data_IF_075008426453
#
_entry.id   IF_075008426453
#
_cell.length_a   1.000
_cell.length_b   1.000
_cell.length_c   1.000
_cell.angle_alpha   90.00
_cell.angle_beta   90.00
_cell.angle_gamma   90.00
#
_symmetry.space_group_name_H-M   'P 1'
#
loop_
_entity.id
_entity.type
_entity.pdbx_description
1 polymer ?
#
# COMPACT_ATOMS: atom_id res chain seq x y z
N UNK A 1 -8.35 2.80 0.73
CA UNK A 1 -7.37 1.83 1.61
C UNK A 1 -6.06 2.13 1.23
N UNK A 2 -5.60 2.31 -0.20
CA UNK A 2 -4.19 2.70 -0.77
C UNK A 2 -3.86 4.13 -0.39
N UNK A 3 -4.76 5.27 -0.40
CA UNK A 3 -4.63 6.46 0.00
C UNK A 3 -4.42 6.75 1.15
N UNK A 4 -5.15 6.12 1.96
CA UNK A 4 -5.13 6.69 3.60
C UNK A 4 -4.22 5.87 4.57
N UNK A 5 -3.58 4.97 4.24
CA UNK A 5 -2.19 3.73 3.98
C UNK A 5 -1.03 5.19 3.64
N UNK A 6 -1.08 5.72 2.53
CA UNK A 6 -0.53 6.36 2.08
C UNK A 6 -0.02 8.19 2.90
N UNK A 7 -1.64 8.77 3.17
CA UNK A 7 -1.44 9.42 4.31
C UNK A 7 -0.84 9.46 5.42
N UNK A 8 -1.02 8.09 6.16
CA UNK A 8 -0.16 7.63 7.41
C UNK A 8 0.89 7.79 7.55
N UNK A 9 1.70 7.38 5.87
CA UNK A 9 3.40 7.46 6.07
C UNK A 9 4.00 9.22 5.80
N UNK A 10 2.91 9.90 5.17
CA UNK A 10 3.09 11.22 5.19
C UNK A 10 3.01 12.08 6.27
N UNK A 11 2.13 11.66 7.54
CA UNK A 11 2.26 12.40 8.52
C UNK A 11 2.81 11.73 9.70
N UNK A 12 3.79 10.71 9.27
CA UNK A 12 4.48 10.10 10.50
C UNK A 12 5.98 10.96 10.18
N UNK A 13 6.26 11.32 11.78
CA UNK A 13 7.37 12.03 12.08
C UNK A 13 8.41 11.89 11.11
N UNK A 14 8.91 10.54 10.73
CA UNK A 14 10.38 10.31 9.63
C UNK A 14 9.85 10.88 8.05
N UNK A 15 8.77 10.81 8.12
CA UNK A 15 8.37 11.49 6.76
C UNK A 15 8.92 10.37 5.40
N UNK A 16 8.35 9.31 5.50
CA UNK A 16 8.90 8.10 4.86
C UNK A 16 8.33 8.24 3.21
N UNK A 17 7.35 9.42 3.28
CA UNK A 17 6.88 9.27 1.61
C UNK A 17 6.00 10.74 1.49
N UNK A 18 6.18 11.34 0.66
CA UNK A 18 5.66 13.15 -0.11
C UNK A 18 4.20 12.23 -0.99
N UNK A 19 3.35 12.62 -0.54
CA UNK A 19 2.18 12.78 -1.74
C UNK A 19 2.00 13.64 -2.36
N UNK A 20 2.33 13.89 -3.19
CA UNK A 20 2.48 14.55 -4.76
C UNK A 20 0.62 14.61 -5.48
N UNK A 21 0.46 15.17 -6.19
CA UNK A 21 -0.53 14.92 -6.72
C UNK A 21 -1.10 13.08 -7.54
N UNK A 22 -2.49 12.91 -7.39
CA UNK A 22 -2.96 12.16 -8.26
C UNK A 22 -3.38 12.98 -9.77
N UNK A 23 -2.36 11.72 -10.47
CA UNK A 23 -2.23 12.23 -12.17
C UNK A 23 -2.55 11.13 -12.60
N UNK A 24 -2.53 11.34 -14.32
CA UNK A 24 -2.21 10.31 -15.33
C UNK A 24 -0.56 10.12 -15.60
N UNK A 25 0.07 8.89 -15.16
CA UNK A 25 1.50 9.11 -15.79
C UNK A 25 1.95 8.09 -16.82
N UNK A 26 1.01 7.99 -17.42
CA UNK A 26 1.70 7.35 -18.86
C UNK A 26 0.55 8.00 -19.95
N UNK A 27 1.86 8.43 -20.65
CA UNK A 27 1.99 8.91 -22.11
C UNK A 27 1.39 8.26 -23.39
N UNK A 28 0.55 8.17 -24.24
CA UNK A 28 0.76 7.63 -25.73
C UNK A 28 0.57 8.50 -27.25
N UNK A 29 1.89 8.48 -27.54
CA UNK A 29 1.86 9.56 -28.97
C UNK A 29 1.50 8.74 -29.98
N UNK A 30 0.65 8.97 -30.89
CA UNK A 30 -0.05 8.32 -32.26
C UNK A 30 0.61 9.38 -33.24
N UNK A 31 1.34 9.05 -34.09
CA UNK A 31 2.04 9.58 -35.22
C UNK A 31 1.05 9.24 -36.29
N UNK A 32 0.36 9.96 -37.33
CA UNK A 32 -0.09 9.27 -38.75
C UNK A 32 0.85 9.66 -39.73
N UNK A 33 1.73 10.32 -39.68
CA UNK A 33 2.96 10.32 -41.04
C UNK A 33 4.26 9.31 -40.20
N UNK A 34 4.17 7.86 -39.60
CA UNK A 34 4.99 6.92 -38.87
C UNK A 34 5.79 7.35 -37.97
N UNK A 35 6.44 6.42 -37.62
CA UNK A 35 8.14 6.95 -37.42
C UNK A 35 8.85 7.44 -37.76
N UNK A 36 9.01 7.81 -38.96
CA UNK A 36 9.85 9.12 -39.39
C UNK A 36 9.22 10.38 -39.18
N UNK A 37 7.82 10.46 -38.97
CA UNK A 37 7.08 11.82 -37.81
C UNK A 37 7.86 11.92 -36.85
N UNK A 38 7.62 10.89 -36.14
CA UNK A 38 8.10 11.00 -34.87
C UNK A 38 9.55 11.21 -34.26
N UNK A 39 10.64 10.61 -35.02
CA UNK A 39 11.52 10.78 -35.23
C UNK A 39 12.22 12.28 -35.43
N UNK A 40 11.43 13.01 -36.42
CA UNK A 40 11.64 14.34 -36.75
C UNK A 40 11.13 15.06 -35.38
N UNK A 41 9.99 14.70 -34.56
CA UNK A 41 9.32 15.67 -33.61
C UNK A 41 10.42 15.21 -32.12
N UNK A 42 11.67 14.18 -31.90
CA UNK A 42 12.31 14.15 -31.18
C UNK A 42 13.28 14.96 -30.51
N UNK A 43 13.89 15.71 -32.16
CA UNK A 43 14.17 16.61 -31.71
C UNK A 43 14.01 17.94 -31.59
N UNK A 44 12.36 18.11 -31.33
CA UNK A 44 11.89 19.61 -30.70
C UNK A 44 10.86 19.03 -29.31
N UNK A 45 11.48 18.03 -29.01
CA UNK A 45 10.84 17.23 -27.84
C UNK A 45 11.95 16.67 -26.94
N UNK A 46 12.39 17.12 -25.83
CA UNK A 46 13.65 16.61 -25.30
C UNK A 46 12.86 15.46 -24.28
N UNK A 47 11.86 15.29 -23.72
CA UNK A 47 11.02 14.14 -23.15
C UNK A 47 11.21 12.79 -24.00
N UNK A 48 10.75 13.18 -25.42
CA UNK A 48 10.34 11.98 -26.42
C UNK A 48 11.88 11.92 -27.26
N UNK A 49 12.88 12.38 -27.20
CA UNK A 49 14.09 12.01 -27.36
C UNK A 49 14.75 10.97 -26.83
N UNK A 50 14.61 11.60 -25.02
CA UNK A 50 15.11 10.31 -24.13
C UNK A 50 14.01 9.21 -24.42
N UNK A 51 12.82 9.12 -24.42
CA UNK A 51 11.67 8.20 -24.22
C UNK A 51 12.28 7.20 -25.62
N UNK A 52 12.58 7.85 -27.01
CA UNK A 52 13.18 7.04 -27.88
C UNK A 52 14.63 6.68 -28.06
N UNK A 53 15.46 6.70 -27.65
CA UNK A 53 16.82 6.85 -27.28
C UNK A 53 16.92 5.43 -26.06
N UNK A 54 16.06 5.38 -25.06
CA UNK A 54 15.80 4.20 -24.39
C UNK A 54 15.74 3.04 -24.70
N UNK A 55 14.44 2.93 -25.90
CA UNK A 55 14.31 1.52 -26.56
C UNK A 55 15.03 0.88 -26.62
N UNK A 56 14.69 -0.73 -26.35
CA UNK A 56 15.60 -1.73 -26.65
C UNK A 56 15.54 -2.13 -28.10
N UNK A 57 16.31 -2.82 -28.79
CA UNK A 57 16.53 -3.46 -30.13
C UNK A 57 15.11 -4.19 -30.08
N UNK A 58 14.60 -4.95 -29.32
CA UNK A 58 13.95 -5.99 -29.53
C UNK A 58 12.33 -5.65 -28.93
N UNK A 59 12.37 -4.13 -28.81
CA UNK A 59 10.95 -4.20 -28.63
C UNK A 59 9.95 -3.97 -29.74
N UNK A 60 8.75 -4.76 -29.34
CA UNK A 60 7.76 -5.12 -30.28
C UNK A 60 7.24 -3.91 -31.08
N UNK A 61 7.59 -3.04 -30.72
CA UNK A 61 6.82 -1.72 -31.49
C UNK A 61 7.79 -0.93 -32.35
N UNK A 62 9.11 -1.34 -32.67
CA UNK A 62 10.25 -0.68 -33.25
C UNK A 62 9.46 -0.91 -34.79
N UNK A 63 9.27 0.99 -35.04
CA UNK A 63 8.53 1.00 -36.47
C UNK A 63 7.04 1.41 -36.41
N UNK A 64 6.51 0.82 -34.93
CA UNK A 64 4.96 1.34 -35.19
C UNK A 64 4.72 2.73 -34.98
N UNK A 65 3.51 3.61 -35.57
CA UNK A 65 3.65 5.03 -35.70
C UNK A 65 2.83 5.59 -34.32
N UNK A 66 2.87 4.31 -33.32
CA UNK A 66 2.41 5.09 -31.97
C UNK A 66 3.55 4.85 -30.80
N UNK A 67 3.76 5.65 -30.02
CA UNK A 67 4.88 5.18 -28.63
C UNK A 67 4.01 5.53 -27.13
N UNK A 68 3.76 4.46 -26.28
CA UNK A 68 3.70 4.64 -24.36
C UNK A 68 4.94 4.83 -24.13
N UNK A 69 4.99 5.26 -22.76
CA UNK A 69 6.09 5.49 -22.14
C UNK A 69 5.57 6.20 -20.53
N UNK A 70 6.23 5.91 -19.57
CA UNK A 70 5.83 6.31 -18.22
C UNK A 70 6.42 7.74 -18.44
N UNK A 71 5.45 8.89 -17.63
CA UNK A 71 6.33 10.05 -17.79
C UNK A 71 6.85 9.98 -16.30
N UNK A 72 6.66 9.61 -15.40
CA UNK A 72 7.09 10.15 -13.97
C UNK A 72 8.39 9.05 -14.00
N UNK A 73 8.98 7.92 -14.69
CA UNK A 73 10.22 7.81 -15.01
C UNK A 73 11.11 8.60 -15.59
N UNK A 74 10.22 9.37 -16.83
CA UNK A 74 11.03 10.19 -17.71
C UNK A 74 11.79 11.78 -16.73
N UNK A 75 10.60 12.38 -15.76
CA UNK A 75 10.31 13.16 -14.93
C UNK A 75 11.70 12.93 -14.07
N UNK A 76 11.81 11.45 -13.46
CA UNK A 76 12.94 11.21 -12.96
C UNK A 76 14.18 11.15 -13.24
N UNK A 77 14.05 10.61 -14.40
CA UNK A 77 15.29 10.68 -15.36
C UNK A 77 16.45 11.73 -15.79
N UNK A 78 15.43 13.01 -16.02
CA UNK A 78 15.68 14.27 -16.15
C UNK A 78 16.03 15.32 -15.75
N UNK A 79 14.98 14.58 -14.21
CA UNK A 79 15.17 16.02 -13.40
C UNK A 79 14.31 16.84 -13.66
N UNK A 80 12.72 16.72 -14.65
CA UNK A 80 12.33 17.86 -14.98
C UNK A 80 10.93 17.62 -14.39
N UNK A 81 10.64 19.17 -14.45
CA UNK A 81 8.85 18.85 -13.47
C UNK A 81 7.96 18.27 -14.29
N UNK A 82 6.96 17.15 -13.50
CA UNK A 82 5.63 16.52 -14.31
C UNK A 82 5.09 17.56 -15.25
N UNK A 83 4.53 18.83 -14.87
CA UNK A 83 3.72 19.33 -15.52
C UNK A 83 4.70 20.57 -17.22
N UNK A 84 6.03 20.39 -16.81
CA UNK A 84 7.14 20.86 -17.96
C UNK A 84 6.90 19.87 -19.06
N UNK A 85 7.57 18.42 -18.45
CA UNK A 85 7.38 17.33 -19.44
C UNK A 85 5.65 17.44 -20.19
N UNK A 86 4.62 17.09 -19.52
CA UNK A 86 3.12 17.45 -20.24
C UNK A 86 3.11 18.44 -21.08
N UNK A 87 3.33 19.41 -20.68
CA UNK A 87 3.47 20.88 -21.97
C UNK A 87 4.03 20.56 -23.33
N UNK A 88 5.46 19.96 -22.81
CA UNK A 88 6.51 19.65 -24.18
C UNK A 88 5.90 18.57 -24.74
N UNK A 89 5.23 17.64 -24.29
CA UNK A 89 4.54 16.23 -25.05
C UNK A 89 2.78 17.24 -26.02
N UNK A 90 2.20 18.18 -24.59
CA UNK A 90 1.08 18.57 -25.50
C UNK A 90 2.04 19.16 -26.80
N UNK A 91 2.84 19.99 -26.61
CA UNK A 91 3.38 21.09 -27.44
C UNK A 91 3.36 20.09 -29.22
N UNK A 92 3.58 18.86 -29.04
CA UNK A 92 4.09 18.32 -30.46
C UNK A 92 2.42 17.85 -31.21
N UNK A 93 1.57 18.72 -30.74
CA UNK A 93 0.01 18.77 -31.66
C UNK A 93 0.48 19.46 -32.65
N UNK A 94 1.30 20.51 -32.41
CA UNK A 94 1.73 21.73 -33.20
C UNK A 94 2.85 21.76 -33.72
N UNK A 95 2.83 22.48 -34.66
CA UNK A 95 4.16 23.40 -35.66
C UNK A 95 3.86 24.34 -36.03
N UNK A 96 4.94 25.07 -35.97
CA UNK A 96 5.16 26.05 -36.75
C UNK A 96 5.51 26.47 -38.48
N UNK A 97 4.68 27.31 -39.63
CA UNK A 97 4.83 27.13 -40.75
C UNK A 97 6.31 27.98 -40.72
N UNK A 98 7.43 27.40 -41.49
CA UNK A 98 8.62 28.05 -41.96
C UNK A 98 8.51 29.22 -42.57
N UNK A 99 7.73 29.70 -43.17
CA UNK A 99 7.59 31.06 -44.15
C UNK A 99 6.43 32.34 -43.29
N UNK A 100 5.81 31.62 -42.55
CA UNK A 100 4.43 32.42 -42.14
C UNK A 100 4.28 32.38 -40.26
N UNK A 101 5.25 31.77 -39.75
CA UNK A 101 5.32 31.40 -38.07
C UNK A 101 3.75 31.12 -37.95
N UNK A 102 2.76 30.55 -38.99
CA UNK A 102 1.20 30.31 -38.12
C UNK A 102 1.56 28.99 -37.63
N UNK A 103 0.76 28.90 -36.77
CA UNK A 103 0.80 27.18 -35.71
C UNK A 103 -0.33 26.82 -36.80
N UNK A 104 0.18 25.27 -37.15
CA UNK A 104 -0.78 24.79 -37.99
C UNK A 104 -0.50 23.18 -37.44
N UNK A 105 -1.63 22.62 -37.28
CA UNK A 105 -1.24 20.74 -36.42
C UNK A 105 -0.96 20.19 -37.04
N UNK A 106 0.34 19.36 -36.30
CA UNK A 106 1.09 18.31 -36.53
C UNK A 106 0.52 16.98 -37.08
N UNK A 107 -1.28 16.85 -36.43
CA UNK A 107 -2.15 15.31 -36.57
C UNK A 107 -1.74 14.66 -35.65
N UNK A 108 -0.56 15.08 -35.03
CA UNK A 108 -0.01 13.94 -33.98
C UNK A 108 -1.30 13.94 -32.36
N UNK A 109 -1.31 12.82 -31.80
CA UNK A 109 -2.35 12.43 -31.08
C UNK A 109 -1.93 12.19 -30.11
N UNK A 110 -2.15 13.01 -28.48
CA UNK A 110 -1.44 12.75 -27.36
C UNK A 110 -2.47 12.57 -26.60
N UNK A 111 -2.19 11.52 -25.82
CA UNK A 111 -3.10 11.11 -24.99
C UNK A 111 -2.87 10.60 -23.88
N UNK A 112 -3.32 10.81 -22.53
CA UNK A 112 -2.50 10.78 -21.03
C UNK A 112 -3.59 9.43 -20.75
N UNK A 113 -2.92 8.16 -19.96
CA UNK A 113 -3.94 7.19 -19.08
C UNK A 113 -3.20 6.60 -18.25
N UNK A 114 -4.06 6.15 -17.07
CA UNK A 114 -3.35 5.10 -16.11
C UNK A 114 -3.03 6.32 -14.90
N UNK A 115 -4.35 6.45 -14.28
CA UNK A 115 -4.59 7.47 -13.00
C UNK A 115 -3.73 6.68 -12.36
N UNK A 116 -2.52 7.52 -11.35
CA UNK A 116 -1.91 6.82 -10.04
C UNK A 116 -1.36 8.05 -9.07
N UNK A 117 -1.48 7.55 -7.87
CA UNK A 117 -0.42 8.47 -7.34
C UNK A 117 0.75 8.80 -7.89
N UNK A 118 0.88 10.41 -7.77
CA UNK A 118 2.35 10.68 -7.99
C UNK A 118 3.07 10.52 -6.33
N UNK A 119 4.16 9.91 -6.41
CA UNK A 119 4.98 9.63 -4.80
C UNK A 119 6.64 10.23 -5.14
N UNK A 120 6.77 11.02 -3.70
CA UNK A 120 8.66 10.70 -3.74
C UNK A 120 8.34 10.39 -2.36
N UNK A 121 9.77 9.57 -2.41
CA UNK A 121 9.88 8.58 -1.39
C UNK A 121 11.41 8.11 -1.64
N UNK A 122 12.37 8.35 -0.29
CA UNK A 122 13.86 7.52 -0.52
C UNK A 122 13.46 6.30 -1.44
N UNK A 123 14.66 5.99 -1.92
CA UNK A 123 15.23 5.02 -3.16
C UNK A 123 16.04 3.86 -1.60
N UNK A 124 16.81 4.10 -1.06
CA UNK A 124 17.96 3.54 0.37
C UNK A 124 17.17 3.47 1.29
N UNK A 125 16.27 3.04 1.26
CA UNK A 125 15.39 2.11 2.67
C UNK A 125 15.73 0.87 2.91
N UNK A 126 16.40 0.43 4.13
CA UNK A 126 16.93 -0.95 4.13
C UNK A 126 15.53 -1.66 4.57
N UNK A 127 15.90 -3.30 4.76
CA UNK A 127 14.65 -4.39 5.25
C UNK A 127 13.89 -4.04 6.61
N UNK A 128 15.31 -3.19 7.35
CA UNK A 128 14.79 -3.51 8.49
C UNK A 128 13.69 -1.99 8.97
N UNK A 129 14.01 -0.89 8.24
CA UNK A 129 13.16 0.44 8.19
C UNK A 129 11.61 0.32 7.51
N UNK A 130 11.71 -0.69 6.37
CA UNK A 130 10.68 -1.30 5.73
C UNK A 130 10.09 -2.35 6.36
N UNK A 131 10.20 -2.92 7.24
CA UNK A 131 9.71 -4.08 8.12
C UNK A 131 8.93 -2.75 9.44
N UNK A 132 9.57 -2.12 9.95
CA UNK A 132 9.15 -0.83 10.87
C UNK A 132 7.84 -0.20 10.19
N UNK A 133 8.31 0.21 8.92
CA UNK A 133 6.42 0.64 8.51
C UNK A 133 5.77 -0.14 8.21
N UNK A 134 5.75 -1.37 7.53
CA UNK A 134 4.57 -2.22 7.62
C UNK A 134 4.18 -2.70 9.24
N UNK A 135 5.12 -2.46 10.14
CA UNK A 135 4.98 -2.44 11.73
C UNK A 135 3.63 -1.36 12.31
N UNK A 136 4.40 -0.12 11.51
CA UNK A 136 3.34 1.19 11.82
C UNK A 136 1.78 1.18 11.06
N UNK A 137 2.16 0.85 10.14
CA UNK A 137 0.83 0.91 9.33
C UNK A 137 -0.26 -0.08 9.52
N UNK A 138 0.20 -1.17 10.05
CA UNK A 138 -0.58 -2.42 10.31
C UNK A 138 -1.07 -1.69 11.89
N UNK A 139 -0.16 -2.04 12.95
CA UNK A 139 -0.86 -1.20 14.23
C UNK A 139 -1.56 -0.36 13.89
N UNK A 140 -1.48 1.05 13.10
CA UNK A 140 -2.63 1.91 12.63
C UNK A 140 -4.01 1.18 12.25
N UNK A 141 -3.66 0.00 11.62
CA UNK A 141 -5.26 -0.81 10.73
C UNK A 141 -6.01 -1.43 12.32
N UNK A 142 -5.05 -2.06 13.00
CA UNK A 142 -5.42 -2.63 13.76
C UNK A 142 -6.35 -1.96 15.06
N UNK A 143 -5.72 -1.02 15.36
CA UNK A 143 -6.15 0.17 16.15
C UNK A 143 -7.14 1.10 15.25
N UNK A 144 -7.73 1.24 14.47
CA UNK A 144 -9.17 1.64 13.62
C UNK A 144 -10.19 0.32 13.55
N UNK A 145 -10.16 -0.84 13.70
CA UNK A 145 -10.67 -2.23 13.78
C UNK A 145 -10.90 -2.13 15.15
N UNK A 146 -10.30 -2.07 15.61
CA UNK A 146 -10.63 -2.28 17.32
C UNK A 146 -11.66 -0.77 18.01
N UNK A 147 -11.12 0.21 17.68
CA UNK A 147 -11.75 1.49 17.84
C UNK A 147 -13.07 1.48 17.33
N UNK A 148 -13.66 0.80 15.70
CA UNK A 148 -15.00 0.57 15.12
C UNK A 148 -15.36 -0.37 15.64
N UNK A 149 -14.99 -1.69 15.94
CA UNK A 149 -15.57 -2.62 16.76
C UNK A 149 -16.03 -2.26 18.00
N UNK A 150 -15.59 -1.13 19.02
CA UNK A 150 -15.48 -0.79 20.30
C UNK A 150 -16.63 0.07 20.25
N UNK A 151 -16.92 0.71 19.07
CA UNK A 151 -18.15 1.58 19.24
C UNK A 151 -19.39 1.22 18.64
N UNK A 152 -18.91 0.20 17.82
CA UNK A 152 -20.35 -0.63 17.61
C UNK A 152 -20.39 -1.45 18.94
N UNK A 153 -19.83 -2.02 19.47
CA UNK A 153 -20.36 -2.30 21.00
C UNK A 153 -21.09 -1.56 21.74
N UNK A 154 -20.73 -0.62 22.12
CA UNK A 154 -21.05 0.83 22.81
C UNK A 154 -22.35 1.04 22.40
N UNK A 155 -22.54 1.46 21.04
CA UNK A 155 -23.57 2.31 20.22
C UNK A 155 -24.68 1.02 20.68
N UNK A 156 -24.56 -0.48 20.35
CA UNK A 156 -25.73 -1.68 20.80
C UNK A 156 -25.83 -1.72 21.81
N UNK A 157 -24.89 -1.72 23.15
CA UNK A 157 -25.56 -1.63 24.35
C UNK A 157 -26.15 -0.89 24.56
N UNK A 158 -25.93 0.50 24.28
CA UNK A 158 -26.51 2.19 24.90
C UNK A 158 -28.20 1.76 24.22
N UNK A 159 -28.46 1.50 23.33
CA UNK A 159 -29.71 1.10 22.76
C UNK A 159 -30.52 0.22 23.30
N UNK A 160 -29.69 -1.39 23.41
CA UNK A 160 -30.10 -2.15 24.20
C UNK A 160 -30.97 -2.30 25.14
N UNK A 161 -29.73 -1.12 26.40
CA UNK A 161 -29.84 -1.05 27.48
C UNK A 161 -31.48 -0.40 28.20
N UNK A 162 -31.92 0.07 26.81
CA UNK A 162 -33.48 0.81 26.91
C UNK A 162 -34.30 0.36 26.37
N UNK A 163 -33.83 -0.67 25.52
CA UNK A 163 -35.06 -1.34 24.28
C UNK A 163 -36.14 -2.44 25.34
N UNK A 164 -36.77 -2.05 24.24
CA UNK A 164 -38.06 -3.13 24.83
C UNK A 164 -38.40 -4.13 24.09
N UNK A 165 -39.19 -5.20 24.50
CA UNK A 165 -38.75 -6.47 23.73
C UNK A 165 -39.85 -6.30 22.35
N UNK A 166 -40.78 -5.68 22.29
CA UNK A 166 -41.68 -5.25 21.41
C UNK A 166 -42.18 -3.16 21.73
N UNK A 167 -42.41 -2.72 20.44
CA UNK A 167 -43.05 -1.29 20.52
C UNK A 167 -43.94 -1.46 21.60
N UNK A 168 -44.90 -2.40 22.08
CA UNK A 168 -46.36 -2.11 22.49
C UNK A 168 -46.34 -1.52 23.64
N UNK A 169 -45.24 -1.28 24.66
CA UNK A 169 -45.47 -0.44 25.57
C UNK A 169 -45.28 1.17 25.69
N UNK A 170 -44.65 1.44 24.55
CA UNK A 170 -44.55 2.74 24.28
C UNK A 170 -45.43 3.10 23.16
N UNK A 171 -46.30 2.61 22.59
CA UNK A 171 -47.42 2.98 21.33
C UNK A 171 -48.58 4.21 21.89
N UNK A 172 -48.67 4.36 23.36
CA UNK A 172 -49.17 5.87 23.54
C UNK A 172 -48.63 6.71 24.32
N UNK A 173 -47.33 6.42 24.65
CA UNK A 173 -46.36 7.07 25.12
C UNK A 173 -45.31 7.00 25.51
N UNK A 174 -44.58 7.78 25.09
CA UNK A 174 -42.95 7.18 25.51
C UNK A 174 -42.53 7.11 27.03
N UNK A 175 -41.39 6.45 27.45
CA UNK A 175 -41.37 5.91 28.24
C UNK A 175 -40.17 7.18 28.89
N UNK A 176 -40.53 8.33 29.30
CA UNK A 176 -39.94 9.26 29.94
C UNK A 176 -38.06 8.96 30.61
N UNK A 177 -38.48 7.87 31.56
CA UNK A 177 -36.81 7.70 32.58
C UNK A 177 -36.15 6.90 31.51
N UNK A 178 -36.58 5.96 30.36
CA UNK A 178 -36.03 5.22 29.55
C UNK A 178 -35.38 6.37 28.57
N UNK A 179 -36.26 7.31 28.14
CA UNK A 179 -35.84 8.23 27.05
C UNK A 179 -34.46 9.10 27.71
N UNK A 180 -34.93 9.84 29.01
CA UNK A 180 -33.98 10.14 29.97
C UNK A 180 -32.98 9.81 30.28
N UNK A 181 -32.72 8.52 30.07
CA UNK A 181 -31.14 7.80 30.33
C UNK A 181 -30.67 7.61 28.83
N UNK A 182 -31.56 7.78 27.89
CA UNK A 182 -30.50 7.25 26.49
C UNK A 182 -30.06 8.90 26.44
N UNK A 183 -30.81 9.92 26.18
CA UNK A 183 -30.62 11.20 26.09
C UNK A 183 -29.04 11.51 26.84
N UNK A 184 -28.87 11.12 28.54
CA UNK A 184 -27.73 11.47 28.96
C UNK A 184 -26.56 10.14 29.00
N UNK A 185 -26.92 9.54 28.57
CA UNK A 185 -25.74 7.96 27.40
C UNK A 185 -25.02 8.90 26.80
N UNK A 186 -26.03 9.38 25.68
CA UNK A 186 -25.76 10.46 24.46
C UNK A 186 -24.68 11.52 24.87
N UNK A 187 -25.45 12.46 25.70
CA UNK A 187 -24.84 13.47 26.04
C UNK A 187 -23.66 13.63 26.76
N UNK A 188 -23.13 11.85 27.50
CA UNK A 188 -21.90 12.05 28.35
C UNK A 188 -21.03 11.48 27.09
N UNK A 189 -21.68 10.73 25.71
CA UNK A 189 -20.43 9.77 25.23
C UNK A 189 -20.07 11.51 24.12
N UNK A 190 -20.74 12.84 23.78
CA UNK A 190 -20.13 13.87 22.99
C UNK A 190 -19.33 14.73 23.77
N UNK A 191 -19.35 14.62 25.44
CA UNK A 191 -18.72 15.43 26.06
C UNK A 191 -17.32 14.56 26.82
N UNK A 192 -17.23 13.55 26.43
CA UNK A 192 -16.02 12.54 27.06
C UNK A 192 -14.79 13.00 25.62
N UNK A 193 -13.86 13.39 26.21
CA UNK A 193 -12.77 13.98 25.10
C UNK A 193 -12.32 12.80 24.45
N UNK A 194 -11.96 12.78 23.45
CA UNK A 194 -11.51 11.38 22.10
C UNK A 194 -10.06 11.16 22.97
N UNK A 195 -9.55 11.47 24.02
CA UNK A 195 -8.12 10.98 24.21
C UNK A 195 -8.11 10.27 25.57
N UNK A 196 -9.11 10.27 26.71
CA UNK A 196 -8.68 9.25 27.78
C UNK A 196 -9.23 8.13 26.97
N UNK A 197 -8.15 7.25 26.19
CA UNK A 197 -8.12 5.53 26.50
C UNK A 197 -8.95 5.58 27.67
N UNK A 198 -9.87 4.33 27.72
CA UNK A 198 -10.38 3.69 28.52
C UNK A 198 -9.42 3.37 29.50
N UNK A 199 -8.94 3.45 30.53
CA UNK A 199 -7.73 2.44 31.44
C UNK A 199 -8.36 1.37 31.64
N UNK A 200 -7.66 0.25 31.07
CA UNK A 200 -7.84 -1.34 31.65
C UNK A 200 -9.35 -1.21 31.97
N UNK A 201 -10.31 -1.21 31.47
CA UNK A 201 -11.04 -2.55 31.37
C UNK A 201 -10.58 -3.52 30.09
N UNK A 202 -9.46 -4.63 31.31
CA UNK A 202 -9.67 -5.84 31.11
C UNK A 202 -11.04 -6.17 30.72
N UNK A 203 -11.48 -6.51 28.68
CA UNK A 203 -12.28 -7.17 29.15
C UNK A 203 -12.64 -8.37 29.87
N UNK A 204 -13.27 -8.72 30.70
CA UNK A 204 -14.47 -10.05 30.96
C UNK A 204 -14.07 -10.55 29.68
N UNK A 205 -12.86 -11.15 29.20
CA UNK A 205 -13.03 -11.80 27.54
C UNK A 205 -13.88 -13.14 28.17
N UNK A 206 -15.33 -13.73 27.69
CA UNK A 206 -15.63 -14.71 26.97
C UNK A 206 -14.40 -15.25 25.99
N UNK A 207 -13.78 -16.52 26.41
CA UNK A 207 -12.72 -16.70 25.34
C UNK A 207 -12.57 -16.40 24.21
N UNK A 208 -11.73 -15.62 24.01
CA UNK A 208 -11.45 -15.24 22.67
C UNK A 208 -11.25 -16.35 21.66
N UNK A 209 -11.46 -16.13 20.70
CA UNK A 209 -11.16 -16.80 19.88
C UNK A 209 -10.01 -17.64 19.17
N UNK A 210 -8.42 -16.86 19.74
CA UNK A 210 -7.99 -16.82 19.57
C UNK A 210 -6.71 -17.83 20.89
N UNK A 211 -7.69 -18.14 21.86
CA UNK A 211 -7.29 -19.62 22.71
C UNK A 211 -6.75 -21.10 22.18
N UNK A 212 -7.92 -21.22 21.10
CA UNK A 212 -7.42 -22.41 20.67
C UNK A 212 -6.44 -22.10 19.71
N UNK A 213 -5.99 -21.41 19.19
CA UNK A 213 -4.42 -20.70 18.19
C UNK A 213 -3.55 -20.87 19.13
N UNK A 214 -3.21 -20.23 20.05
CA UNK A 214 -2.33 -20.37 21.52
C UNK A 214 -1.81 -21.67 21.91
N UNK A 215 -2.77 -22.59 22.41
CA UNK A 215 -2.20 -23.89 21.98
C UNK A 215 -1.67 -24.92 20.91
N UNK A 216 -2.06 -24.37 19.99
CA UNK A 216 -1.58 -24.93 18.45
C UNK A 216 -0.49 -24.39 18.24
N UNK A 217 0.19 -23.28 18.90
CA UNK A 217 1.10 -22.33 18.11
C UNK A 217 2.56 -23.10 19.56
N UNK A 218 2.35 -23.50 20.32
CA UNK A 218 3.38 -24.30 21.29
C UNK A 218 3.77 -25.27 20.91
N UNK A 219 3.12 -26.59 20.11
CA UNK A 219 2.84 -27.36 19.59
C UNK A 219 3.93 -27.64 18.25
N UNK A 220 4.09 -25.92 17.56
CA UNK A 220 5.05 -26.21 16.26
C UNK A 220 6.16 -25.44 16.55
N UNK A 221 6.11 -24.17 17.91
CA UNK A 221 7.58 -23.45 17.67
C UNK A 221 8.89 -24.24 17.97
N UNK A 222 9.11 -25.43 18.28
CA UNK A 222 10.17 -26.07 18.63
C UNK A 222 10.95 -26.66 16.89
N UNK A 223 9.66 -26.96 16.01
CA UNK A 223 9.91 -27.04 14.88
C UNK A 223 9.88 -26.19 14.09
N UNK A 224 9.22 -24.88 13.97
CA UNK A 224 9.37 -23.63 13.09
C UNK A 224 10.87 -23.19 13.23
N UNK A 225 11.47 -23.50 14.47
CA UNK A 225 12.74 -22.21 15.11
C UNK A 225 14.11 -23.74 14.60
N UNK A 226 13.55 -24.76 14.45
CA UNK A 226 14.27 -25.56 13.80
C UNK A 226 14.50 -25.67 12.11
N UNK A 227 13.60 -25.16 11.56
CA UNK A 227 13.29 -24.90 10.54
C UNK A 227 13.96 -23.66 9.78
N UNK A 228 13.73 -22.68 10.67
CA UNK A 228 14.16 -21.11 10.74
C UNK A 228 15.32 -21.55 10.23
N UNK A 229 16.32 -22.44 11.72
CA UNK A 229 17.91 -22.25 11.72
C UNK A 229 18.33 -23.18 10.49
N UNK A 230 17.94 -23.60 10.25
CA UNK A 230 17.99 -24.65 9.08
C UNK A 230 17.86 -23.98 7.77
N UNK A 231 16.97 -23.55 7.07
CA UNK A 231 16.50 -22.21 6.58
C UNK A 231 17.60 -21.22 6.00
N UNK A 232 18.10 -20.52 7.54
CA UNK A 232 19.08 -19.46 7.44
C UNK A 232 20.56 -20.09 7.13
N UNK A 233 20.74 -21.80 7.55
CA UNK A 233 21.97 -22.02 7.55
C UNK A 233 22.42 -22.80 6.13
N UNK A 234 21.67 -22.60 5.02
CA UNK A 234 21.32 -22.82 3.56
C UNK A 234 21.95 -22.18 2.84
N UNK A 235 21.55 -20.62 3.53
CA UNK A 235 21.50 -19.44 2.60
C UNK A 235 22.73 -18.03 3.84
N UNK A 236 24.59 -18.30 4.16
CA UNK A 236 24.73 -17.48 4.98
C UNK A 236 25.03 -16.21 4.36
N UNK A 237 25.26 -15.95 3.09
CA UNK A 237 25.45 -15.25 2.26
C UNK A 237 23.83 -14.30 1.97
N UNK A 238 22.95 -14.54 2.24
CA UNK A 238 21.73 -13.30 1.90
C UNK A 238 21.41 -12.75 3.34
N UNK A 239 21.10 -11.97 3.30
CA UNK A 239 20.64 -11.04 4.63
C UNK A 239 19.13 -11.03 4.66
N UNK A 240 18.30 -12.02 5.32
CA UNK A 240 16.87 -11.47 5.97
C UNK A 240 16.42 -11.00 7.11
N UNK A 241 15.33 -10.16 6.94
CA UNK A 241 14.75 -9.93 8.08
C UNK A 241 13.90 -11.03 8.53
N UNK A 242 12.93 -11.22 9.07
CA UNK A 242 12.37 -11.79 10.19
C UNK A 242 10.97 -11.94 9.41
N UNK A 243 10.75 -10.69 9.15
CA UNK A 243 9.23 -10.68 7.96
C UNK A 243 9.80 -11.72 6.43
N UNK A 244 10.87 -11.51 6.24
CA UNK A 244 11.29 -11.83 4.80
C UNK A 244 11.29 -13.44 5.24
N UNK A 245 11.87 -14.20 6.14
CA UNK A 245 11.94 -15.72 6.71
C UNK A 245 10.55 -15.75 6.77
N UNK A 246 9.65 -15.36 7.57
CA UNK A 246 7.72 -15.42 8.11
C UNK A 246 7.17 -15.58 6.36
N UNK A 247 7.46 -14.44 5.63
CA UNK A 247 6.98 -14.48 4.10
C UNK A 247 7.08 -15.70 3.14
N UNK A 248 8.29 -16.38 3.50
CA UNK A 248 8.76 -17.95 3.01
C UNK A 248 8.11 -18.87 3.48
N UNK A 249 8.15 -18.90 4.57
CA UNK A 249 6.77 -19.98 5.68
C UNK A 249 6.04 -20.26 5.07
N UNK A 250 5.80 -18.66 5.05
CA UNK A 250 3.76 -18.83 4.60
C UNK A 250 3.60 -18.31 3.15
N UNK A 251 4.24 -18.59 2.47
CA UNK A 251 4.70 -18.61 0.63
C UNK A 251 4.38 -17.70 0.39
N UNK A 252 4.66 -16.27 0.77
CA UNK A 252 3.86 -15.12 0.54
C UNK A 252 5.24 -14.41 -0.47
N UNK A 253 5.27 -14.76 -1.83
CA UNK A 253 6.81 -13.55 -3.23
C UNK A 253 6.79 -12.29 -2.46
N UNK A 254 7.81 -11.88 -2.55
CA UNK A 254 7.93 -10.28 -2.73
C UNK A 254 9.07 -10.37 -4.01
N UNK A 255 9.62 -8.87 -4.66
CA UNK A 255 10.44 -8.60 -5.62
C UNK A 255 12.06 -9.16 -5.45
N UNK A 256 12.15 -9.13 -3.75
CA UNK A 256 13.82 -9.73 -3.22
C UNK A 256 13.42 -11.09 -3.21
N UNK A 257 12.12 -11.90 -2.86
CA UNK A 257 11.96 -12.68 -2.56
C UNK A 257 11.42 -13.50 -3.21
N UNK A 258 11.39 -14.10 -4.79
CA UNK A 258 10.01 -14.37 -5.75
C UNK A 258 9.50 -15.49 -5.80
N UNK A 259 8.23 -15.50 -5.46
CA UNK A 259 8.27 -17.34 -5.37
C UNK A 259 8.33 -18.11 -6.57
N UNK A 260 8.75 -17.81 -7.57
CA UNK A 260 9.74 -18.47 -8.82
C UNK A 260 10.89 -19.27 -8.39
N UNK A 261 11.66 -18.62 -7.52
CA UNK A 261 13.14 -19.17 -7.04
C UNK A 261 12.89 -19.32 -5.81
N UNK A 262 12.03 -18.95 -5.24
CA UNK A 262 12.03 -19.58 -3.63
C UNK A 262 11.19 -20.77 -3.35
N UNK A 263 10.16 -20.53 -4.21
CA UNK A 263 8.68 -21.32 -4.05
C UNK A 263 8.99 -22.83 -4.73
N UNK A 264 10.60 -23.09 -5.28
CA UNK A 264 11.29 -24.17 -6.00
C UNK A 264 11.40 -25.30 -4.09
N UNK A 265 11.73 -24.57 -2.84
CA UNK A 265 12.01 -24.83 -2.83
C UNK A 265 11.08 -25.44 -0.80
N UNK A 266 10.28 -26.70 -1.34
CA UNK A 266 9.02 -27.04 -0.67
C UNK A 266 9.23 -27.48 0.46
N UNK A 267 10.97 -27.62 1.54
CA UNK A 267 10.89 -27.72 2.66
C UNK A 267 10.56 -26.42 3.58
N UNK A 268 10.65 -25.55 3.03
CA UNK A 268 10.53 -24.28 3.67
C UNK A 268 8.58 -23.37 3.23
N UNK A 269 8.87 -23.38 1.68
CA UNK A 269 7.52 -22.69 0.87
C UNK A 269 6.16 -23.07 1.54
N UNK A 270 5.76 -22.34 2.32
CA UNK A 270 3.91 -22.59 2.65
C UNK A 270 3.79 -23.61 3.39
N UNK A 271 4.90 -23.95 3.97
CA UNK A 271 5.40 -25.12 5.17
C UNK A 271 4.10 -24.79 6.60
N UNK A 272 4.27 -23.60 6.46
CA UNK A 272 3.31 -23.23 8.57
C UNK A 272 1.98 -21.98 7.80
N UNK A 273 1.41 -22.14 6.44
CA UNK A 273 -0.12 -21.87 6.28
C UNK A 273 -0.91 -21.80 7.81
N UNK A 274 -0.56 -22.96 8.51
CA UNK A 274 -2.12 -22.58 9.07
C UNK A 274 -1.69 -21.98 10.58
N UNK A 275 -0.24 -21.45 10.54
CA UNK A 275 -0.02 -20.70 11.97
C UNK A 275 -0.39 -19.07 11.50
N UNK A 276 -0.47 -18.27 12.27
CA UNK A 276 -0.47 -16.61 12.18
C UNK A 276 1.21 -16.37 11.54
N UNK A 277 0.55 -15.07 11.00
CA UNK A 277 2.17 -14.37 10.18
C UNK A 277 2.72 -13.99 11.40
N UNK A 278 2.13 -13.66 11.81
CA UNK A 278 2.83 -13.05 13.12
C UNK A 278 3.35 -13.37 14.07
N UNK A 279 3.25 -14.75 14.68
CA UNK A 279 3.75 -15.50 15.09
C UNK A 279 5.13 -16.07 14.43
N UNK A 280 5.05 -16.19 13.57
CA UNK A 280 6.08 -17.09 12.50
C UNK A 280 7.03 -15.85 12.46
N UNK A 281 7.03 -14.46 12.37
CA UNK A 281 7.58 -13.41 12.48
C UNK A 281 8.02 -13.21 14.14
N UNK A 282 7.65 -13.20 15.09
CA UNK A 282 7.89 -13.78 16.18
C UNK A 282 9.18 -14.52 16.70
N UNK A 283 8.72 -15.84 15.92
CA UNK A 283 9.81 -16.47 16.36
C UNK A 283 11.09 -16.62 15.16
N UNK A 284 10.97 -15.77 14.37
CA UNK A 284 12.11 -15.54 13.55
C UNK A 284 13.15 -14.07 13.91
N UNK A 285 11.97 -13.45 14.39
CA UNK A 285 12.95 -12.02 15.24
C UNK A 285 13.72 -12.61 16.11
N UNK A 286 13.56 -13.52 16.57
CA UNK A 286 14.28 -13.98 17.68
C UNK A 286 15.32 -15.39 17.46
N UNK A 287 15.46 -15.75 16.41
CA UNK A 287 16.24 -16.88 15.94
C UNK A 287 17.46 -15.54 15.03
N UNK A 288 16.91 -14.61 14.79
CA UNK A 288 17.99 -13.77 13.91
C UNK A 288 19.10 -12.87 14.96
N UNK A 289 18.08 -12.68 15.96
CA UNK A 289 19.27 -12.00 17.42
C UNK A 289 20.20 -13.14 17.52
N UNK A 290 19.56 -14.45 17.55
CA UNK A 290 20.56 -15.35 18.03
C UNK A 290 21.59 -15.76 17.38
N UNK A 291 21.38 -15.66 15.84
CA UNK A 291 22.43 -16.04 14.67
C UNK A 291 23.46 -15.12 14.76
N UNK A 292 23.30 -13.41 14.66
CA UNK A 292 23.47 -12.61 15.59
C UNK A 292 24.97 -12.01 16.23
N UNK A 293 24.80 -12.67 17.56
CA UNK A 293 25.79 -12.93 18.37
C UNK A 293 26.91 -14.32 17.97
#
# INVERSE_FOLDING_TARGET
AIETLLCYLELHPHHWLELLATTYTHCRLNCPGGPAQLQALAHRCPPLAVCLAQRLPEDPGQGSSSVKFDMVKLVDSMGWELASVRRALCQLQWDHEPRTGVRRGTGVLVEFSELAFHLRSPGDLTAEEKDQICDFLYGRVQARERQALARLRRTFQAFHSVAFPSCGPCLEQQDEERSTRLKDLLGRYFEEEEGQEPGGMEDAQGPEPGQARVSALQDWEDQVRCDIRQFLSLRPEEKFSSRAVARIFHGIGSPCYPAQVYGQDRRFWRKYLHLSFHALVGLATEELLRVAR
#
